data_IF_188076532842
#
_entry.id   IF_188076532842
#
_cell.length_a   1.000
_cell.length_b   1.000
_cell.length_c   1.000
_cell.angle_alpha   90.00
_cell.angle_beta   90.00
_cell.angle_gamma   90.00
#
_symmetry.space_group_name_H-M   'P 1'
#
loop_
_entity.id
_entity.type
_entity.pdbx_description
1 polymer ?
#
# COMPACT_ATOMS: atom_id res chain seq x y z
N UNK A 1 -3.41 -25.94 -4.96
CA UNK A 1 -3.28 -24.76 -4.12
C UNK A 1 -2.02 -23.76 -4.99
N UNK A 2 -2.42 -23.12 -5.36
CA UNK A 2 -1.38 -21.63 -5.73
C UNK A 2 -0.44 -21.53 -4.47
N UNK A 3 0.86 -21.67 -4.57
CA UNK A 3 2.18 -21.31 -3.90
C UNK A 3 2.05 -19.67 -3.74
N UNK A 4 1.53 -19.07 -2.91
CA UNK A 4 1.40 -17.54 -3.02
C UNK A 4 3.16 -17.26 -2.43
N UNK A 5 3.97 -17.77 -2.16
CA UNK A 5 5.02 -17.37 -1.42
C UNK A 5 6.01 -16.91 -2.14
N UNK A 6 6.59 -17.48 -3.36
CA UNK A 6 7.49 -17.45 -4.10
C UNK A 6 7.21 -16.27 -5.34
N UNK A 7 6.29 -15.84 -5.44
CA UNK A 7 5.94 -14.72 -6.41
C UNK A 7 6.48 -13.69 -5.69
N UNK A 8 6.16 -13.02 -5.13
CA UNK A 8 6.53 -11.17 -4.76
C UNK A 8 8.33 -10.89 -4.25
N UNK A 9 8.64 -12.14 -3.39
CA UNK A 9 9.93 -12.53 -3.00
C UNK A 9 10.74 -12.56 -4.16
N UNK A 10 10.41 -13.21 -4.59
CA UNK A 10 11.37 -13.53 -6.19
C UNK A 10 11.86 -12.23 -7.15
N UNK A 11 11.01 -11.33 -7.22
CA UNK A 11 11.32 -9.98 -8.19
C UNK A 11 12.10 -9.33 -6.34
N UNK A 12 12.40 -9.06 -5.76
CA UNK A 12 13.25 -8.35 -4.93
C UNK A 12 14.15 -7.28 -5.81
N UNK A 13 14.71 -7.51 -6.58
CA UNK A 13 15.71 -6.45 -7.52
C UNK A 13 14.70 -5.95 -8.47
N UNK A 14 13.50 -5.97 -8.34
CA UNK A 14 12.23 -5.11 -9.05
C UNK A 14 11.81 -4.51 -8.05
N UNK A 15 12.17 -4.50 -6.49
CA UNK A 15 11.36 -3.62 -5.64
C UNK A 15 12.03 -1.79 -6.26
N UNK A 16 10.55 -1.54 -5.71
CA UNK A 16 11.09 0.07 -5.97
C UNK A 16 10.80 0.54 -7.60
N UNK A 17 10.19 -0.32 -8.12
CA UNK A 17 9.86 0.12 -9.61
C UNK A 17 8.57 0.51 -9.82
N UNK A 18 7.90 1.64 -10.34
CA UNK A 18 6.79 2.26 -10.82
C UNK A 18 5.87 1.46 -11.83
N UNK A 19 5.28 0.65 -11.43
CA UNK A 19 4.53 -0.35 -12.83
C UNK A 19 2.97 0.56 -12.62
N UNK A 20 2.31 -0.08 -13.84
CA UNK A 20 0.69 -0.36 -13.84
C UNK A 20 0.28 0.73 -15.04
N UNK A 21 -0.83 0.75 -15.29
CA UNK A 21 -1.03 1.77 -16.54
C UNK A 21 -1.64 3.29 -16.34
N UNK A 22 -1.00 3.36 -15.19
CA UNK A 22 -1.37 5.07 -14.80
C UNK A 22 -2.62 6.07 -14.80
N UNK A 23 -3.73 5.11 -15.03
CA UNK A 23 -4.73 5.84 -14.67
C UNK A 23 -4.63 6.52 -13.47
N UNK A 24 -4.55 5.41 -12.09
CA UNK A 24 -4.37 6.48 -10.69
C UNK A 24 -2.74 5.87 -10.54
N UNK A 25 -1.93 7.44 -10.02
CA UNK A 25 -0.65 6.84 -9.68
C UNK A 25 -0.61 7.10 -8.52
N UNK A 26 0.49 6.64 -7.47
CA UNK A 26 0.58 6.96 -5.73
C UNK A 26 1.99 7.82 -5.85
N UNK A 27 1.73 9.32 -5.50
CA UNK A 27 2.27 10.08 -5.67
C UNK A 27 3.55 10.17 -4.23
N UNK A 28 3.19 9.98 -3.30
CA UNK A 28 3.84 9.74 -2.21
C UNK A 28 3.51 8.85 -0.79
N UNK A 29 4.32 8.20 -0.28
CA UNK A 29 3.88 7.03 0.63
C UNK A 29 4.74 7.52 1.86
N UNK A 30 4.31 7.69 2.94
CA UNK A 30 4.80 8.28 4.45
C UNK A 30 4.14 7.38 5.61
N UNK A 31 5.53 7.18 6.57
CA UNK A 31 5.67 6.45 7.37
C UNK A 31 5.63 6.90 8.46
N UNK A 32 4.52 7.40 9.59
CA UNK A 32 4.29 7.58 10.24
C UNK A 32 3.87 7.04 11.75
N UNK A 33 3.95 7.39 12.97
CA UNK A 33 3.61 7.06 14.41
C UNK A 33 2.39 7.31 14.95
N UNK A 34 1.86 6.88 15.87
CA UNK A 34 0.45 7.26 16.57
C UNK A 34 0.54 8.88 16.66
N UNK A 35 1.36 9.81 16.74
CA UNK A 35 1.59 11.09 16.86
C UNK A 35 1.38 12.11 15.89
N UNK A 36 1.23 10.64 14.55
CA UNK A 36 1.26 11.24 13.18
C UNK A 36 2.59 12.42 12.32
N UNK A 37 3.94 11.76 12.99
CA UNK A 37 5.02 12.16 12.72
C UNK A 37 5.79 11.20 11.80
N UNK A 38 6.39 11.63 10.60
CA UNK A 38 7.65 10.89 10.09
C UNK A 38 8.35 10.08 10.70
N UNK A 39 8.08 8.76 10.95
CA UNK A 39 8.86 7.96 11.63
C UNK A 39 10.23 6.76 10.53
N UNK A 40 11.13 5.89 10.86
CA UNK A 40 11.90 5.25 10.15
C UNK A 40 11.52 4.11 11.57
N UNK A 41 11.20 3.77 12.74
CA UNK A 41 11.01 3.08 13.52
C UNK A 41 9.52 2.71 14.35
N UNK A 42 9.73 1.87 14.89
CA UNK A 42 8.41 2.39 15.85
C UNK A 42 8.45 1.09 16.77
N UNK A 43 8.06 1.26 18.23
CA UNK A 43 8.21 0.05 19.39
C UNK A 43 7.03 -0.73 19.04
N UNK A 44 7.03 -2.16 19.52
CA UNK A 44 5.86 -3.48 19.31
C UNK A 44 5.20 -2.77 20.15
N UNK A 45 3.59 -2.52 19.13
CA UNK A 45 2.33 -2.61 19.58
C UNK A 45 2.15 -0.62 19.88
N UNK A 46 2.91 -0.08 18.97
CA UNK A 46 2.46 0.92 18.27
C UNK A 46 1.74 1.02 17.01
N UNK A 47 0.53 1.77 16.57
CA UNK A 47 0.18 1.82 15.65
C UNK A 47 1.52 2.61 14.56
N UNK A 48 1.23 2.03 13.31
CA UNK A 48 2.49 2.36 12.27
C UNK A 48 0.88 2.98 11.34
N UNK A 49 0.83 4.08 10.65
CA UNK A 49 0.06 4.62 10.06
C UNK A 49 1.21 5.26 8.84
N UNK A 50 0.49 3.92 7.66
CA UNK A 50 0.80 4.22 6.18
C UNK A 50 -0.01 5.07 5.30
N UNK A 51 0.58 6.69 5.60
CA UNK A 51 -0.41 7.77 4.64
C UNK A 51 -0.14 7.81 3.31
N UNK A 52 -0.77 7.13 2.19
CA UNK A 52 -0.80 7.12 1.09
C UNK A 52 -1.57 8.50 0.19
N UNK A 53 -0.78 9.04 -0.57
CA UNK A 53 -1.27 9.91 -1.75
C UNK A 53 -0.57 9.75 -2.98
N UNK A 54 -2.16 10.22 -3.51
CA UNK A 54 -2.62 9.69 -5.31
C UNK A 54 -2.82 10.67 -6.22
N UNK A 55 -2.86 10.73 -6.98
CA UNK A 55 -3.38 11.05 -8.74
C UNK A 55 -3.76 10.37 -9.43
N UNK A 56 -5.42 10.83 -9.68
CA UNK A 56 -6.26 10.00 -10.72
C UNK A 56 -6.23 10.66 -11.89
N UNK A 57 -5.53 10.31 -13.24
CA UNK A 57 -6.38 10.87 -14.54
C UNK A 57 -6.97 10.29 -14.93
N UNK A 58 -7.58 9.35 -14.69
CA UNK A 58 -9.32 8.62 -15.61
C UNK A 58 -9.34 8.02 -14.47
N UNK A 59 -11.29 8.12 -14.44
CA UNK A 59 -11.54 7.27 -13.47
C UNK A 59 -12.00 5.99 -13.61
N UNK A 60 -11.33 5.59 -12.15
CA UNK A 60 -11.30 3.95 -12.07
C UNK A 60 -12.50 3.20 -10.89
N UNK A 61 -12.91 2.48 -11.77
CA UNK A 61 -14.05 1.67 -11.38
C UNK A 61 -12.94 0.51 -10.19
N UNK A 62 -13.82 0.86 -9.29
CA UNK A 62 -13.79 -0.64 -8.06
C UNK A 62 -12.48 -0.88 -7.65
N UNK A 63 -11.91 0.49 -7.72
CA UNK A 63 -10.38 0.27 -7.08
C UNK A 63 -9.70 -0.78 -5.92
N UNK A 64 -8.48 -1.39 -5.54
CA UNK A 64 -8.21 -1.79 -4.65
C UNK A 64 -6.71 -1.19 -4.26
N UNK A 65 -7.01 -0.57 -3.14
CA UNK A 65 -5.93 -0.26 -2.52
C UNK A 65 -4.77 -1.53 -1.69
N UNK A 66 -3.83 -1.72 -1.84
CA UNK A 66 -2.91 -2.71 -0.71
C UNK A 66 -1.64 -2.38 -0.44
N UNK A 67 -1.04 -2.85 0.68
CA UNK A 67 0.57 -2.96 0.84
C UNK A 67 0.69 -4.19 1.46
N UNK A 68 2.00 -4.33 1.21
CA UNK A 68 2.58 -5.55 1.20
C UNK A 68 4.32 -5.53 2.04
N UNK A 69 4.07 -5.80 3.10
CA UNK A 69 4.94 -5.74 4.41
C UNK A 69 6.05 -6.63 4.27
N UNK A 70 7.37 -7.52 3.98
CA UNK A 70 8.08 -8.18 4.09
C UNK A 70 9.39 -8.22 5.10
N UNK A 71 9.70 -9.17 5.67
CA UNK A 71 11.02 -8.64 6.22
C UNK A 71 12.47 -8.57 5.07
N UNK A 72 12.99 -8.52 5.55
CA UNK A 72 14.47 -8.27 4.68
C UNK A 72 15.38 -9.73 4.08
N UNK A 73 14.74 -10.91 4.85
CA UNK A 73 14.79 -12.30 4.30
C UNK A 73 13.85 -12.59 3.72
N UNK A 74 12.93 -12.07 3.22
CA UNK A 74 11.68 -12.43 2.20
C UNK A 74 10.70 -13.05 2.89
N UNK A 75 10.43 -13.09 4.68
CA UNK A 75 9.05 -13.71 4.86
C UNK A 75 7.94 -12.48 4.35
N UNK A 76 6.99 -12.95 4.02
CA UNK A 76 5.59 -12.04 3.65
C UNK A 76 4.98 -11.84 5.40
N UNK A 77 5.44 -10.80 5.99
CA UNK A 77 4.68 -10.11 7.20
C UNK A 77 3.44 -10.08 7.22
N UNK A 78 3.20 -9.11 6.75
CA UNK A 78 1.70 -8.49 6.32
C UNK A 78 1.54 -8.32 4.71
N UNK A 79 0.03 -8.07 4.69
CA UNK A 79 -0.52 -7.44 3.44
C UNK A 79 -1.69 -7.30 3.34
N UNK A 80 -2.62 -6.33 3.92
CA UNK A 80 -3.91 -6.02 3.54
C UNK A 80 -3.96 -5.10 2.28
N UNK A 81 -5.44 -5.25 1.88
CA UNK A 81 -5.72 -4.58 1.00
C UNK A 81 -7.85 -4.14 1.44
N UNK A 82 -7.83 -3.17 0.63
CA UNK A 82 -9.62 -2.74 0.64
C UNK A 82 -10.41 -3.70 0.61
N UNK A 83 -10.22 -4.78 -0.44
CA UNK A 83 -10.87 -5.89 -0.98
C UNK A 83 -11.15 -6.57 0.07
N UNK A 84 -9.95 -7.48 0.70
CA UNK A 84 -9.89 -8.42 2.03
C UNK A 84 -10.69 -7.86 3.15
N UNK A 85 -10.56 -6.66 3.07
CA UNK A 85 -10.56 -5.79 4.49
C UNK A 85 -11.98 -5.38 4.45
N UNK A 86 -13.02 -5.60 3.35
CA UNK A 86 -14.57 -5.18 3.30
C UNK A 86 -14.56 -3.79 3.35
N UNK A 87 -13.65 -2.73 2.55
CA UNK A 87 -13.96 -1.41 2.26
C UNK A 87 -13.93 -1.17 0.95
N UNK A 88 -15.11 -1.53 0.34
CA UNK A 88 -15.56 -1.09 -1.07
C UNK A 88 -15.34 0.45 -1.34
N UNK A 89 -14.64 0.85 -2.35
CA UNK A 89 -14.51 1.85 -3.38
C UNK A 89 -15.14 1.86 -5.05
N UNK A 90 -16.40 2.11 -5.09
CA UNK A 90 -17.04 2.15 -6.23
C UNK A 90 -16.35 2.94 -6.97
N UNK A 91 -15.41 3.99 -7.11
CA UNK A 91 -14.81 5.37 -7.82
C UNK A 91 -13.84 5.78 -7.01
N UNK A 92 -12.87 6.03 -8.17
CA UNK A 92 -12.05 6.91 -7.97
C UNK A 92 -12.32 7.84 -9.26
N UNK A 93 -12.69 9.44 -8.84
CA UNK A 93 -12.53 10.71 -9.75
C UNK A 93 -11.69 11.19 -10.05
N UNK A 94 -11.04 11.65 -11.25
CA UNK A 94 -10.02 12.65 -11.83
C UNK A 94 -10.13 13.70 -10.54
N UNK A 95 -8.85 13.64 -10.34
CA UNK A 95 -7.56 15.06 -9.21
C UNK A 95 -6.99 14.22 -8.32
N UNK A 96 -6.54 14.78 -7.50
CA UNK A 96 -5.51 14.41 -6.44
C UNK A 96 -6.68 13.39 -5.23
N UNK A 97 -6.24 12.74 -4.24
CA UNK A 97 -6.44 12.13 -3.03
C UNK A 97 -5.51 11.93 -2.04
N UNK A 98 -5.56 11.41 -0.70
CA UNK A 98 -5.09 10.38 -0.10
C UNK A 98 -6.06 9.69 1.09
N UNK A 99 -5.30 8.82 1.70
CA UNK A 99 -5.94 7.96 2.84
C UNK A 99 -5.10 7.50 3.23
N UNK A 100 -5.26 7.04 4.25
CA UNK A 100 -4.08 6.52 6.16
C UNK A 100 -4.85 5.22 5.84
N UNK A 101 -3.53 4.07 6.03
CA UNK A 101 -3.77 2.61 6.71
C UNK A 101 -3.54 2.52 8.39
N UNK A 102 -4.13 2.01 8.91
CA UNK A 102 -3.64 2.22 10.46
C UNK A 102 -3.07 0.45 10.85
N UNK A 103 -2.36 -0.22 11.13
CA UNK A 103 -2.12 -0.96 11.60
C UNK A 103 -1.75 -0.74 13.32
#
# INVERSE_FOLDING_TARGET
MIDTKLKWWAYKDEWGRVEGTREATISSVELLNHERRKTAALLPKEDLIVKIEFTVKEQVKKPHFGVAIFREDGVYCYGPNTLFDGYKIDYLYRGNGWFSIIY
#
